data_IF_680439873257
#
_entry.id   IF_680439873257
#
_cell.length_a   1.000
_cell.length_b   1.000
_cell.length_c   1.000
_cell.angle_alpha   90.00
_cell.angle_beta   90.00
_cell.angle_gamma   90.00
#
_symmetry.space_group_name_H-M   'P 1'
#
loop_
_entity.id
_entity.type
_entity.pdbx_description
1 polymer ?
#
# COMPACT_ATOMS: atom_id res chain seq x y z
N UNK A 1 35.57 -10.48 -37.79
CA UNK A 1 35.82 -8.53 -37.47
C UNK A 1 34.66 -7.88 -37.37
N UNK A 2 34.28 -7.17 -36.28
CA UNK A 2 33.66 -5.82 -36.03
C UNK A 2 32.94 -5.70 -36.30
N UNK A 3 31.30 -5.78 -36.00
CA UNK A 3 31.19 -4.29 -35.38
C UNK A 3 29.73 -4.54 -34.32
N UNK A 4 29.76 -5.04 -33.07
CA UNK A 4 28.98 -4.31 -32.13
C UNK A 4 28.88 -2.75 -32.29
N UNK A 5 27.94 -2.52 -32.93
CA UNK A 5 27.14 -0.59 -33.30
C UNK A 5 25.81 -0.82 -32.13
N UNK A 6 25.95 0.09 -31.32
CA UNK A 6 24.70 0.84 -30.73
C UNK A 6 24.23 -0.05 -29.80
N UNK A 7 24.08 0.07 -28.63
CA UNK A 7 23.34 -0.27 -26.93
C UNK A 7 22.14 1.17 -26.85
N UNK A 8 20.97 0.88 -27.96
CA UNK A 8 19.51 1.64 -27.80
C UNK A 8 18.53 1.17 -28.62
N UNK A 9 17.91 0.65 -28.23
CA UNK A 9 16.28 0.22 -28.65
C UNK A 9 16.16 -0.85 -29.52
N UNK A 10 15.97 -2.07 -28.76
CA UNK A 10 15.40 -3.85 -29.83
C UNK A 10 14.12 -3.16 -30.93
N UNK A 11 14.74 -3.49 -31.86
CA UNK A 11 13.67 -3.11 -32.89
C UNK A 11 13.82 -4.78 -34.46
N UNK A 12 12.57 -4.81 -34.68
CA UNK A 12 12.80 -5.88 -36.32
C UNK A 12 13.30 -4.60 -37.25
N UNK A 13 14.14 -4.89 -38.24
CA UNK A 13 14.41 -4.50 -39.13
C UNK A 13 13.37 -4.88 -40.22
N UNK A 14 13.22 -4.29 -41.06
CA UNK A 14 12.19 -4.25 -42.23
C UNK A 14 12.97 -5.50 -42.87
N UNK A 15 13.91 -5.84 -43.53
CA UNK A 15 14.70 -6.59 -44.02
C UNK A 15 14.93 -8.26 -43.25
N UNK A 16 14.97 -7.78 -41.68
CA UNK A 16 14.65 -9.45 -41.12
C UNK A 16 13.40 -9.34 -41.16
N UNK A 17 12.51 -8.70 -41.07
CA UNK A 17 10.89 -9.07 -41.02
C UNK A 17 10.63 -9.56 -42.23
N UNK A 18 10.14 -9.46 -43.06
CA UNK A 18 10.39 -9.97 -44.43
C UNK A 18 10.86 -11.05 -44.91
N UNK A 19 12.21 -11.81 -44.01
CA UNK A 19 12.36 -12.96 -44.29
C UNK A 19 11.93 -14.04 -43.11
N UNK A 20 11.19 -13.43 -42.36
CA UNK A 20 10.55 -14.64 -41.45
C UNK A 20 9.95 -15.76 -42.02
N UNK A 21 10.15 -16.46 -42.07
CA UNK A 21 9.12 -17.69 -42.32
C UNK A 21 8.39 -18.46 -41.51
N UNK A 22 7.45 -18.00 -42.15
CA UNK A 22 5.50 -18.50 -41.43
C UNK A 22 4.93 -20.17 -41.66
N UNK A 23 4.55 -20.85 -41.65
CA UNK A 23 3.62 -22.18 -41.56
C UNK A 23 2.54 -21.65 -42.25
N UNK A 24 1.91 -21.74 -43.48
CA UNK A 24 0.71 -21.41 -44.12
C UNK A 24 -0.25 -22.38 -43.95
N UNK A 25 -1.28 -23.00 -43.26
CA UNK A 25 -1.70 -23.77 -43.76
C UNK A 25 -3.16 -23.50 -44.18
N UNK A 26 -4.28 -24.68 -45.02
CA UNK A 26 -5.18 -24.39 -46.26
C UNK A 26 -5.86 -22.98 -45.09
N UNK A 27 -6.69 -21.93 -46.23
CA UNK A 27 -7.88 -21.52 -46.08
C UNK A 27 -8.74 -21.67 -44.43
N UNK A 28 -9.13 -22.62 -44.45
CA UNK A 28 -10.39 -23.62 -43.96
C UNK A 28 -9.63 -23.81 -42.69
N UNK A 29 -8.58 -24.14 -42.12
CA UNK A 29 -7.79 -25.06 -41.25
C UNK A 29 -7.56 -22.96 -40.71
N UNK A 30 -6.71 -22.13 -41.06
CA UNK A 30 -6.99 -20.94 -40.84
C UNK A 30 -8.01 -20.40 -40.10
N UNK A 31 -9.19 -20.20 -40.53
CA UNK A 31 -10.62 -19.86 -39.74
C UNK A 31 -10.95 -20.63 -38.78
N UNK A 32 -10.61 -21.54 -38.46
CA UNK A 32 -10.59 -22.93 -37.80
C UNK A 32 -10.00 -22.41 -36.92
N UNK A 33 -8.50 -22.38 -36.78
CA UNK A 33 -7.65 -21.62 -35.69
C UNK A 33 -8.02 -20.31 -34.92
N UNK A 34 -8.50 -19.57 -35.80
CA UNK A 34 -8.86 -18.27 -35.55
C UNK A 34 -10.37 -18.26 -34.71
N UNK A 35 -11.23 -19.20 -35.44
CA UNK A 35 -12.08 -19.58 -34.26
C UNK A 35 -12.15 -19.93 -32.91
N UNK A 36 -10.86 -21.19 -32.63
CA UNK A 36 -10.87 -21.69 -31.73
C UNK A 36 -10.07 -20.44 -30.62
N UNK A 37 -9.24 -19.49 -31.71
CA UNK A 37 -8.25 -18.78 -30.72
C UNK A 37 -9.38 -17.58 -30.38
N UNK A 38 -10.26 -16.75 -30.65
CA UNK A 38 -11.19 -16.15 -30.17
C UNK A 38 -12.03 -16.67 -28.34
N UNK A 39 -12.33 -17.70 -28.89
CA UNK A 39 -13.16 -18.29 -28.23
C UNK A 39 -12.15 -18.71 -26.81
N UNK A 40 -11.00 -18.47 -26.93
CA UNK A 40 -10.11 -18.71 -25.91
C UNK A 40 -9.76 -17.53 -25.40
N UNK A 41 -9.36 -16.63 -26.21
CA UNK A 41 -9.49 -14.84 -25.50
C UNK A 41 -10.56 -14.46 -25.04
N UNK A 42 -11.81 -14.94 -25.06
CA UNK A 42 -13.31 -14.38 -24.36
C UNK A 42 -13.10 -15.14 -22.80
N UNK A 43 -12.59 -16.45 -22.96
CA UNK A 43 -12.37 -16.97 -21.68
C UNK A 43 -11.66 -16.45 -21.08
N UNK A 44 -10.59 -16.10 -21.65
CA UNK A 44 -9.53 -15.33 -20.74
C UNK A 44 -10.11 -14.18 -20.09
N UNK A 45 -11.02 -13.15 -20.87
CA UNK A 45 -11.05 -11.89 -20.48
C UNK A 45 -11.99 -11.85 -19.61
N UNK A 46 -12.99 -12.77 -19.77
CA UNK A 46 -14.02 -12.85 -18.61
C UNK A 46 -13.54 -13.58 -17.35
N UNK A 47 -12.54 -14.57 -17.69
CA UNK A 47 -11.67 -14.95 -16.05
C UNK A 47 -10.72 -13.86 -15.33
N UNK A 48 -10.49 -12.48 -15.96
CA UNK A 48 -9.60 -11.88 -15.50
C UNK A 48 -10.96 -11.05 -14.81
N UNK A 49 -12.14 -10.13 -15.46
CA UNK A 49 -13.28 -9.52 -15.31
C UNK A 49 -13.67 -10.37 -13.86
N UNK A 50 -14.00 -11.83 -13.93
CA UNK A 50 -14.38 -12.48 -12.53
C UNK A 50 -13.49 -12.01 -11.44
N UNK A 51 -12.29 -12.20 -11.87
CA UNK A 51 -10.79 -11.95 -10.55
C UNK A 51 -11.20 -10.83 -9.58
N UNK A 52 -11.06 -9.54 -11.14
CA UNK A 52 -11.15 -8.42 -10.60
C UNK A 52 -12.14 -7.66 -9.88
N UNK A 53 -13.35 -8.58 -10.15
CA UNK A 53 -14.70 -8.44 -8.85
C UNK A 53 -14.98 -9.10 -7.77
N UNK A 54 -13.92 -10.08 -7.79
CA UNK A 54 -13.47 -10.97 -6.37
C UNK A 54 -12.61 -10.04 -5.79
N UNK A 55 -11.76 -9.74 -6.10
CA UNK A 55 -11.10 -8.46 -5.64
C UNK A 55 -11.57 -7.34 -5.07
N UNK A 56 -12.48 -6.68 -5.61
CA UNK A 56 -13.81 -5.91 -5.07
C UNK A 56 -14.25 -5.88 -4.59
N UNK A 57 -15.39 -7.43 -4.36
CA UNK A 57 -15.72 -7.72 -3.17
C UNK A 57 -15.49 -8.21 -2.13
N UNK A 58 -14.38 -9.05 -2.30
CA UNK A 58 -13.52 -9.30 -0.81
C UNK A 58 -12.97 -7.51 -0.17
N UNK A 59 -12.69 -6.71 -0.84
CA UNK A 59 -12.46 -6.02 -0.24
C UNK A 59 -13.43 -4.72 0.00
N UNK A 60 -14.35 -4.87 -0.36
CA UNK A 60 -15.55 -4.44 0.18
C UNK A 60 -16.13 -4.86 1.82
N UNK A 61 -16.32 -6.27 1.40
CA UNK A 61 -16.21 -7.09 2.52
C UNK A 61 -15.31 -6.32 4.13
N UNK A 62 -14.47 -6.81 4.01
CA UNK A 62 -13.32 -6.42 4.27
C UNK A 62 -13.53 -5.08 5.52
N UNK A 63 -13.53 -3.47 4.33
CA UNK A 63 -14.30 -2.25 4.52
C UNK A 63 -15.22 -2.34 5.33
N UNK A 64 -16.74 -3.05 5.00
CA UNK A 64 -17.49 -3.21 5.60
C UNK A 64 -17.36 -3.83 7.19
N UNK A 65 -16.56 -5.01 7.38
CA UNK A 65 -16.58 -5.79 8.76
C UNK A 65 -15.85 -4.94 9.29
N UNK A 66 -14.53 -4.13 9.25
CA UNK A 66 -14.00 -3.31 9.72
C UNK A 66 -14.91 -2.17 10.29
N UNK A 67 -15.72 -1.44 9.82
CA UNK A 67 -16.83 -0.54 9.98
C UNK A 67 -17.62 -0.74 10.72
N UNK A 68 -18.33 -1.89 10.80
CA UNK A 68 -19.12 -2.30 11.78
C UNK A 68 -18.82 -3.09 12.50
N UNK A 69 -17.31 -3.55 13.03
CA UNK A 69 -16.49 -4.02 14.44
C UNK A 69 -16.06 -3.11 15.23
N UNK A 70 -15.64 -1.82 14.43
CA UNK A 70 -15.14 -0.88 15.15
C UNK A 70 -16.18 -0.22 15.60
N UNK A 71 -17.22 0.05 15.01
CA UNK A 71 -18.42 1.01 15.58
C UNK A 71 -19.13 0.24 16.29
N UNK A 72 -18.88 -0.93 16.90
CA UNK A 72 -19.60 -1.61 17.97
C UNK A 72 -18.53 -1.58 19.16
N UNK A 73 -17.61 -1.46 18.70
CA UNK A 73 -16.25 -1.45 20.03
C UNK A 73 -16.27 -0.05 20.50
N UNK A 74 -16.32 0.87 19.65
CA UNK A 74 -16.54 2.81 19.95
C UNK A 74 -17.73 2.90 21.03
N UNK A 75 -19.03 1.53 21.17
CA UNK A 75 -19.97 1.73 21.68
C UNK A 75 -19.72 1.05 22.96
N UNK A 76 -19.21 -0.12 23.05
CA UNK A 76 -18.73 -1.19 23.89
C UNK A 76 -17.40 -0.82 24.72
N UNK A 77 -16.47 0.40 24.98
CA UNK A 77 -15.47 0.31 25.34
C UNK A 77 -15.34 1.47 25.17
N UNK A 78 -14.77 2.27 26.16
CA UNK A 78 -14.03 3.74 26.50
C UNK A 78 -12.86 4.06 25.82
N UNK A 79 -13.27 5.12 25.13
CA UNK A 79 -12.32 6.04 24.15
C UNK A 79 -11.34 6.35 24.86
N UNK A 80 -10.39 6.14 24.23
CA UNK A 80 -9.03 6.60 25.19
C UNK A 80 -8.31 7.39 23.90
N UNK A 81 -7.44 8.78 23.99
CA UNK A 81 -7.05 9.43 23.29
C UNK A 81 -5.62 8.61 23.09
N UNK A 82 -5.41 8.93 21.37
CA UNK A 82 -4.23 8.16 20.73
C UNK A 82 -3.15 8.57 21.52
N UNK A 83 -2.55 9.58 21.56
CA UNK A 83 -1.15 10.15 22.39
C UNK A 83 -1.33 9.22 23.56
N UNK A 84 -2.54 9.18 24.29
CA UNK A 84 -2.50 8.31 25.40
C UNK A 84 -2.06 7.15 25.51
N UNK A 85 -1.93 6.49 24.73
CA UNK A 85 -1.49 5.03 24.36
C UNK A 85 -0.70 5.07 23.51
N UNK A 86 0.00 5.44 22.31
CA UNK A 86 0.99 5.62 21.33
C UNK A 86 1.50 7.20 21.03
N UNK A 87 2.94 6.75 21.20
CA UNK A 87 3.46 7.89 20.35
C UNK A 87 4.26 8.06 19.38
N UNK A 88 4.40 9.21 18.43
CA UNK A 88 5.37 9.32 17.05
C UNK A 88 6.52 9.33 17.20
N UNK A 89 7.57 8.27 16.36
CA UNK A 89 8.65 8.89 16.66
C UNK A 89 9.40 10.07 15.57
N UNK A 90 10.31 10.73 15.83
CA UNK A 90 10.40 11.93 14.97
C UNK A 90 11.87 11.94 14.88
N UNK A 91 12.43 10.29 15.05
CA UNK A 91 13.79 10.11 14.79
C UNK A 91 13.76 10.00 12.90
N UNK A 92 15.34 10.50 12.58
CA UNK A 92 15.28 10.68 11.22
C UNK A 92 17.04 10.42 11.01
N UNK A 93 16.67 9.78 10.03
CA UNK A 93 18.21 9.07 9.36
C UNK A 93 18.54 10.09 7.93
N UNK A 94 19.58 10.28 7.60
CA UNK A 94 20.21 10.41 6.76
C UNK A 94 20.70 9.21 5.73
N UNK A 95 20.40 8.99 4.59
CA UNK A 95 20.93 7.19 3.82
C UNK A 95 22.10 7.91 3.53
N UNK A 96 23.53 6.67 4.11
CA UNK A 96 24.38 6.94 3.39
C UNK A 96 24.09 6.03 1.88
N UNK A 97 25.00 6.91 0.99
CA UNK A 97 25.13 6.52 -0.35
C UNK A 97 25.17 5.18 -0.38
N UNK A 98 26.10 4.37 0.23
CA UNK A 98 26.76 3.37 -0.12
C UNK A 98 26.23 2.37 0.54
N UNK A 99 24.92 2.53 1.32
CA UNK A 99 24.57 1.66 1.99
C UNK A 99 22.62 1.00 1.08
N UNK A 100 22.28 0.01 1.45
CA UNK A 100 21.05 0.05 0.59
C UNK A 100 20.23 -0.61 2.35
N UNK A 101 18.81 -0.09 2.18
CA UNK A 101 17.97 0.36 2.39
C UNK A 101 16.47 -0.44 2.57
N UNK A 102 16.05 -0.90 3.34
CA UNK A 102 14.31 -1.54 3.17
C UNK A 102 13.47 -0.10 3.05
N UNK A 103 13.73 0.80 2.13
CA UNK A 103 13.34 1.68 2.12
C UNK A 103 11.10 2.13 1.74
N UNK A 104 10.78 2.54 2.51
CA UNK A 104 9.41 2.49 2.70
C UNK A 104 8.94 4.14 2.09
N UNK A 105 8.38 4.05 0.69
CA UNK A 105 7.73 5.06 0.35
C UNK A 105 5.94 4.84 0.11
N UNK A 106 5.04 5.97 0.14
CA UNK A 106 3.79 5.71 -0.10
C UNK A 106 3.22 5.02 -1.17
N UNK A 107 4.14 5.08 -1.76
CA UNK A 107 3.55 3.85 -3.01
C UNK A 107 3.93 2.64 -3.10
N UNK A 108 4.72 2.16 -1.95
CA UNK A 108 4.42 0.26 -1.28
C UNK A 108 3.82 0.70 -0.88
N UNK A 109 2.57 1.27 -0.08
CA UNK A 109 1.35 0.97 0.82
C UNK A 109 0.07 1.14 0.21
N UNK A 110 -0.04 -0.45 -0.12
CA UNK A 110 -1.55 -0.65 -0.84
C UNK A 110 -2.64 0.40 -0.09
N UNK A 111 -3.53 0.80 -0.48
CA UNK A 111 -4.51 1.53 0.14
C UNK A 111 -5.67 0.91 0.46
N UNK A 112 -5.97 0.77 1.58
CA UNK A 112 -7.25 -0.02 2.10
C UNK A 112 -7.00 -1.19 2.82
N UNK A 113 -5.91 -1.97 2.21
CA UNK A 113 -5.14 -3.82 2.46
C UNK A 113 -4.71 -3.18 3.42
N UNK A 114 -4.04 -2.82 4.51
CA UNK A 114 -2.76 -2.81 4.99
C UNK A 114 -1.45 -3.53 4.41
N UNK A 115 -1.13 -3.59 3.31
CA UNK A 115 -0.04 -4.91 2.31
C UNK A 115 0.59 -3.44 2.12
N UNK A 116 2.01 -4.17 1.74
CA UNK A 116 3.39 -3.58 0.85
C UNK A 116 3.12 -4.24 -0.11
N UNK A 117 3.50 -3.48 -1.18
CA UNK A 117 3.60 -3.54 -2.73
C UNK A 117 4.72 -2.77 -3.07
N UNK A 118 5.48 -3.88 -4.12
CA UNK A 118 6.20 -2.91 -5.42
C UNK A 118 7.44 -2.48 -4.42
N UNK A 119 7.62 -3.90 -3.72
CA UNK A 119 8.42 -3.18 -2.88
C UNK A 119 9.99 -3.73 -2.86
N UNK A 120 11.25 -3.19 -3.02
CA UNK A 120 12.71 -3.73 -2.86
C UNK A 120 13.53 -2.74 -2.11
N UNK A 121 14.78 -3.73 -1.77
CA UNK A 121 15.84 -2.92 -1.19
C UNK A 121 16.28 -1.24 -2.09
N UNK A 122 16.63 -0.53 -1.76
CA UNK A 122 16.99 0.83 -2.82
C UNK A 122 18.62 1.21 -2.17
N UNK A 123 19.22 1.77 -2.64
CA UNK A 123 20.22 2.32 -2.86
C UNK A 123 20.46 3.60 -1.96
N UNK A 124 21.08 4.15 -1.31
CA UNK A 124 21.06 5.03 -0.09
C UNK A 124 20.93 6.60 -1.19
N UNK A 125 21.74 6.22 -2.06
CA UNK A 125 22.11 7.07 -3.15
C UNK A 125 20.97 7.68 -3.86
N UNK A 126 19.74 6.80 -4.28
CA UNK A 126 18.51 7.35 -4.37
C UNK A 126 17.80 7.88 -3.54
N UNK A 127 17.83 7.99 -2.67
CA UNK A 127 16.71 7.91 -1.44
C UNK A 127 17.50 9.36 -1.32
N UNK A 128 16.46 10.41 -1.55
CA UNK A 128 16.51 12.05 -1.11
C UNK A 128 16.43 12.31 0.00
N UNK A 129 17.38 13.20 0.80
CA UNK A 129 16.40 13.60 1.92
C UNK A 129 16.54 12.70 3.32
N UNK A 130 16.32 13.60 4.18
CA UNK A 130 16.01 12.79 5.71
C UNK A 130 14.50 12.35 5.33
N UNK A 131 14.99 10.77 6.09
CA UNK A 131 13.94 9.94 6.47
C UNK A 131 13.75 9.60 7.85
N UNK A 132 12.40 9.14 7.78
CA UNK A 132 11.90 8.61 9.39
C UNK A 132 11.97 7.30 9.61
N UNK A 133 13.19 7.08 10.56
CA UNK A 133 13.14 5.70 11.15
C UNK A 133 12.20 4.76 11.87
N UNK A 134 11.77 3.94 11.37
CA UNK A 134 11.07 2.81 12.28
C UNK A 134 11.44 1.50 12.64
N UNK A 135 10.65 0.81 13.39
CA UNK A 135 11.30 -0.22 14.09
C UNK A 135 10.19 -1.42 13.61
N UNK A 136 10.39 -2.58 13.92
CA UNK A 136 9.68 -3.90 13.22
C UNK A 136 8.69 -4.19 14.56
N UNK A 137 7.39 -4.10 13.90
CA UNK A 137 6.01 -4.68 15.00
C UNK A 137 4.98 -3.47 15.28
N UNK A 138 5.69 -1.66 14.68
CA UNK A 138 4.98 -0.77 14.56
C UNK A 138 3.96 -0.81 13.82
N UNK A 139 3.34 0.76 13.94
CA UNK A 139 2.20 0.72 12.46
C UNK A 139 2.70 1.99 12.13
N UNK A 140 2.88 2.21 10.40
CA UNK A 140 3.15 3.36 9.55
C UNK A 140 2.09 4.22 9.19
N UNK A 141 1.61 4.92 9.36
CA UNK A 141 0.34 5.84 8.67
C UNK A 141 0.67 6.88 8.31
N UNK A 142 0.05 6.68 6.60
CA UNK A 142 0.65 7.79 5.75
C UNK A 142 0.11 9.10 6.17
N UNK A 143 0.32 10.49 6.34
CA UNK A 143 -0.17 11.67 6.56
C UNK A 143 -0.21 12.77 5.35
N UNK A 144 -0.13 12.28 4.36
CA UNK A 144 -0.12 12.45 3.10
C UNK A 144 -1.11 12.09 2.07
N UNK A 145 -2.05 12.81 1.88
CA UNK A 145 -3.24 12.38 1.35
C UNK A 145 -4.22 10.92 1.81
N UNK A 146 -4.92 11.18 3.11
CA UNK A 146 -5.00 10.76 3.99
C UNK A 146 -6.36 9.57 3.64
N UNK A 147 -6.97 10.13 2.70
CA UNK A 147 -7.73 9.16 1.82
C UNK A 147 -7.43 8.53 1.38
N UNK A 148 -6.29 8.28 0.74
CA UNK A 148 -5.80 7.07 0.25
C UNK A 148 -5.62 5.77 1.19
N UNK A 149 -5.75 6.06 2.41
CA UNK A 149 -5.84 5.25 3.45
C UNK A 149 -4.47 4.34 3.24
N UNK A 150 -3.17 4.63 3.53
CA UNK A 150 -2.23 4.19 3.67
C UNK A 150 -2.22 3.57 5.00
N UNK A 151 -1.62 2.43 5.36
CA UNK A 151 -1.55 1.98 6.88
C UNK A 151 -0.74 0.71 6.35
N UNK A 152 0.24 0.59 7.14
CA UNK A 152 0.68 -0.94 7.26
C UNK A 152 1.44 -1.05 8.71
N UNK A 153 1.80 -2.17 9.34
CA UNK A 153 2.54 -2.54 10.22
C UNK A 153 3.64 -3.00 9.72
N UNK A 154 4.76 -3.03 10.23
CA UNK A 154 6.08 -3.06 9.86
C UNK A 154 6.50 -4.32 10.02
N UNK A 155 7.13 -5.17 9.24
CA UNK A 155 7.70 -6.58 9.68
C UNK A 155 9.44 -6.43 9.77
N UNK A 156 9.96 -5.57 9.30
CA UNK A 156 11.12 -5.38 9.22
C UNK A 156 12.02 -3.37 10.05
N UNK A 157 13.01 -3.87 10.94
CA UNK A 157 12.95 -2.23 10.87
C UNK A 157 13.67 -1.50 9.83
N UNK A 158 13.56 -0.51 9.27
CA UNK A 158 14.43 0.11 8.53
C UNK A 158 13.92 2.29 8.18
N UNK A 159 13.91 2.71 7.10
CA UNK A 159 13.53 3.96 6.73
C UNK A 159 11.87 4.11 6.33
N UNK A 160 11.43 5.28 6.46
CA UNK A 160 10.52 5.19 5.21
C UNK A 160 10.22 7.02 5.25
N UNK A 161 9.58 7.02 3.94
CA UNK A 161 8.99 8.51 3.69
C UNK A 161 8.81 9.62 5.05
N UNK A 162 9.16 10.78 5.26
CA UNK A 162 8.71 11.60 6.21
C UNK A 162 7.13 11.86 6.24
N UNK A 163 6.73 11.49 4.97
CA UNK A 163 5.13 11.62 4.80
C UNK A 163 4.26 10.05 5.56
N UNK A 164 5.43 9.69 6.26
CA UNK A 164 5.15 8.17 6.99
C UNK A 164 5.11 8.76 8.59
N UNK A 165 3.83 8.25 9.41
CA UNK A 165 4.53 8.40 10.66
C UNK A 165 4.32 7.26 11.74
N UNK A 166 5.60 6.96 12.01
CA UNK A 166 5.77 5.63 12.80
C UNK A 166 4.70 6.18 14.02
N UNK A 167 4.09 4.77 14.42
CA UNK A 167 3.34 4.95 15.47
C UNK A 167 3.53 4.03 16.70
N UNK A 168 3.92 3.72 17.90
CA UNK A 168 5.08 3.40 18.76
C UNK A 168 3.76 3.21 19.85
N UNK A 169 3.13 1.70 20.31
CA UNK A 169 2.91 1.92 21.46
C UNK A 169 3.56 2.81 22.57
N UNK A 170 2.82 3.13 23.71
CA UNK A 170 3.43 3.41 24.70
C UNK A 170 4.12 2.30 26.23
N UNK A 171 3.16 1.37 25.85
CA UNK A 171 2.79 0.35 26.53
C UNK A 171 2.74 -1.06 25.76
N UNK A 172 3.55 -2.22 25.66
CA UNK A 172 3.61 -3.17 24.61
C UNK A 172 2.47 -3.97 25.73
N UNK A 173 2.30 -3.69 26.76
CA UNK A 173 1.22 -4.84 27.47
C UNK A 173 -0.17 -4.29 27.24
N UNK A 174 -0.50 -3.24 26.93
CA UNK A 174 -1.90 -2.99 26.63
C UNK A 174 -2.55 -2.75 25.47
N UNK A 175 -1.10 -2.72 24.12
CA UNK A 175 -1.71 -2.40 22.78
C UNK A 175 -1.42 -3.56 21.45
N UNK A 176 -2.34 -4.06 21.08
CA UNK A 176 -1.96 -4.79 20.12
C UNK A 176 -1.98 -3.76 18.99
N UNK A 177 -0.51 -3.97 18.01
CA UNK A 177 -0.15 -2.92 17.33
C UNK A 177 -1.11 -3.43 15.94
N UNK A 178 -1.40 -5.00 15.44
CA UNK A 178 -2.17 -5.38 14.74
C UNK A 178 -3.83 -4.43 14.75
N UNK A 179 -4.26 -4.85 16.00
CA UNK A 179 -5.82 -4.11 16.19
C UNK A 179 -4.96 -2.72 15.78
N UNK A 180 -4.05 -2.02 16.08
CA UNK A 180 -3.96 -0.27 15.69
C UNK A 180 -4.18 -0.38 14.27
N UNK A 181 -3.63 -1.41 13.53
CA UNK A 181 -3.29 -0.73 12.17
C UNK A 181 -4.95 -1.22 11.26
N UNK A 182 -5.48 -2.33 11.98
CA UNK A 182 -7.32 -2.47 11.54
C UNK A 182 -8.34 -1.08 12.09
N UNK A 183 -7.39 -0.56 13.43
CA UNK A 183 -8.72 0.41 13.38
C UNK A 183 -8.63 1.76 12.69
N UNK A 184 -6.85 1.73 12.53
CA UNK A 184 -6.58 2.67 11.26
C UNK A 184 -7.19 2.76 9.93
N UNK A 185 -7.55 1.51 9.79
CA UNK A 185 -7.69 0.75 7.78
C UNK A 185 -9.37 1.34 8.33
N UNK A 186 -9.81 1.38 9.31
CA UNK A 186 -11.26 1.33 9.30
C UNK A 186 -11.91 3.18 8.98
N UNK A 187 -13.03 2.77 8.04
CA UNK A 187 -13.80 3.87 6.93
C UNK A 187 -13.97 4.65 8.35
N UNK A 188 -14.74 4.61 9.79
CA UNK A 188 -14.87 5.32 10.63
C UNK A 188 -13.97 6.26 10.78
N UNK A 189 -12.59 5.89 11.16
CA UNK A 189 -11.47 6.36 11.64
C UNK A 189 -10.89 7.27 10.99
N UNK A 190 -11.41 7.04 9.26
CA UNK A 190 -10.56 7.75 8.14
C UNK A 190 -11.36 9.13 8.07
N UNK A 191 -12.91 8.63 8.08
CA UNK A 191 -13.70 10.20 8.44
C UNK A 191 -13.51 11.02 9.67
N UNK A 192 -12.82 10.62 10.66
CA UNK A 192 -12.52 11.71 11.25
C UNK A 192 -11.67 12.61 10.81
N UNK A 193 -10.29 11.62 10.37
CA UNK A 193 -9.28 12.27 9.94
C UNK A 193 -9.60 13.09 8.64
N UNK A 194 -10.41 13.17 8.14
CA UNK A 194 -10.59 13.83 6.99
C UNK A 194 -11.93 14.59 7.11
N UNK A 195 -12.37 15.12 8.54
CA UNK A 195 -12.84 16.20 9.00
C UNK A 195 -12.34 16.83 9.63
N UNK A 196 -11.35 16.54 9.37
CA UNK A 196 -10.28 17.37 10.50
C UNK A 196 -8.60 17.56 9.84
N UNK A 197 -8.59 17.63 8.14
CA UNK A 197 -7.54 17.64 7.56
C UNK A 197 -7.45 19.46 7.07
N UNK A 198 -6.45 19.73 6.46
CA UNK A 198 -6.20 21.44 5.90
C UNK A 198 -5.48 20.70 4.90
N UNK A 199 -6.04 21.77 3.76
CA UNK A 199 -5.33 22.12 2.75
C UNK A 199 -5.95 21.92 1.57
N UNK A 200 -6.60 22.23 0.75
CA UNK A 200 -7.88 21.61 -0.25
C UNK A 200 -7.54 21.39 -1.55
N UNK A 201 -5.90 20.94 -2.00
CA UNK A 201 -5.36 20.36 -3.06
C UNK A 201 -4.49 18.88 -2.52
N UNK A 202 -3.96 19.37 -1.23
CA UNK A 202 -3.04 17.77 -1.11
C UNK A 202 -3.02 17.90 0.60
N UNK A 203 -3.90 17.07 1.24
CA UNK A 203 -4.33 17.21 2.65
C UNK A 203 -3.64 16.57 3.39
N UNK A 204 -3.13 16.80 4.63
CA UNK A 204 -2.50 16.06 5.31
C UNK A 204 -2.66 16.24 7.10
N UNK A 205 -2.72 14.99 7.27
CA UNK A 205 -2.85 15.00 9.23
C UNK A 205 -2.16 15.72 9.88
N UNK A 206 -3.07 16.32 10.37
CA UNK A 206 -2.03 18.24 11.29
C UNK A 206 -2.33 17.10 12.79
N UNK A 207 -0.98 17.52 13.48
CA UNK A 207 -0.52 17.86 14.89
C UNK A 207 -1.93 17.99 15.48
N UNK A 208 -2.51 18.92 15.10
CA UNK A 208 -3.85 19.29 15.30
C UNK A 208 -4.65 18.20 16.31
N UNK A 209 -5.06 17.85 14.45
CA UNK A 209 -6.15 16.79 14.64
C UNK A 209 -5.60 15.09 15.34
N UNK A 210 -4.51 15.16 16.00
CA UNK A 210 -3.96 13.99 16.46
C UNK A 210 -3.75 14.37 18.15
N UNK A 211 -4.49 16.02 18.46
CA UNK A 211 -4.55 16.34 20.01
C UNK A 211 -6.22 16.97 20.28
N UNK A 212 -6.75 16.39 19.39
CA UNK A 212 -8.70 16.53 19.03
C UNK A 212 -8.75 15.15 19.79
N UNK A 213 -10.27 15.44 20.18
CA UNK A 213 -11.51 14.62 20.58
C UNK A 213 -11.59 13.56 19.67
N UNK A 214 -11.19 14.03 18.63
CA UNK A 214 -11.84 13.22 17.74
C UNK A 214 -10.38 11.90 17.10
N UNK A 215 -9.33 12.22 17.53
CA UNK A 215 -8.20 11.34 17.81
C UNK A 215 -8.10 10.47 19.16
N UNK A 216 -9.11 9.60 19.15
CA UNK A 216 -9.05 8.33 20.02
C UNK A 216 -8.78 7.36 19.05
N UNK A 217 -8.85 5.88 20.34
CA UNK A 217 -8.88 4.99 19.96
C UNK A 217 -9.92 3.94 21.01
N UNK A 218 -10.60 3.06 20.77
CA UNK A 218 -11.86 1.87 21.65
C UNK A 218 -10.47 0.95 22.37
N UNK A 219 -10.05 0.97 23.60
CA UNK A 219 -9.36 0.43 23.79
C UNK A 219 -9.91 -1.05 24.80
N UNK A 220 -10.78 -1.99 24.30
CA UNK A 220 -11.02 -3.47 24.92
C UNK A 220 -9.92 -3.95 25.34
N UNK A 221 -9.53 -4.78 26.65
CA UNK A 221 -8.51 -5.95 26.66
C UNK A 221 -7.91 -6.43 25.51
N UNK A 222 -6.47 -7.15 25.86
CA UNK A 222 -5.75 -7.19 25.37
C UNK A 222 -6.18 -9.01 24.18
N UNK A 223 -7.16 -9.90 25.36
CA UNK A 223 -7.63 -10.95 24.18
C UNK A 223 -8.72 -10.67 23.65
N UNK A 224 -9.14 -9.58 23.27
CA UNK A 224 -10.12 -8.91 22.22
C UNK A 224 -9.66 -8.19 21.40
N UNK A 225 -8.55 -7.69 21.59
CA UNK A 225 -7.62 -6.91 20.32
C UNK A 225 -7.13 -7.93 19.48
#
# INVERSE_FOLDING_TARGET
MNNLHGVGMKHITKGKFENIQIPLPPLAEQKCIVAKLYSLFENVDKAIELHQQNITNANTLMASTLDKTFKKLEGEYSKIALLDVMKISNKTLVPDDNQKYNYVGLENIEGNTGRLIDFCETQGKEIKSSKVEFKKGIVLYGKLRPYLNKVWFSEFDDVATTEILPFYPIDNTRLNMIFVKYYFLSSSYLQRVMRNYSGSRIPRLTTAFLKSEEAYIPLPPLPIQ
#
